data_IF_946987426266
#
_entry.id   IF_946987426266
#
_cell.length_a   1.000
_cell.length_b   1.000
_cell.length_c   1.000
_cell.angle_alpha   90.00
_cell.angle_beta   90.00
_cell.angle_gamma   90.00
#
_symmetry.space_group_name_H-M   'P 1'
#
loop_
_entity.id
_entity.type
_entity.pdbx_description
1 polymer ?
#
# COMPACT_ATOMS: atom_id res chain seq x y z
N UNK A 1 -12.11 -5.13 12.00
CA UNK A 1 -10.91 -5.19 13.10
C UNK A 1 -9.80 -6.25 12.85
N UNK A 2 -9.07 -5.62 11.98
CA UNK A 2 -7.74 -6.45 12.27
C UNK A 2 -7.26 -7.37 12.81
N UNK A 3 -7.83 -8.86 13.44
CA UNK A 3 -8.02 -9.27 15.05
C UNK A 3 -7.00 -10.71 14.67
N UNK A 4 -5.50 -10.09 15.10
CA UNK A 4 -4.82 -11.75 15.71
C UNK A 4 -4.92 -11.83 17.04
N UNK A 5 -5.75 -12.95 17.29
CA UNK A 5 -5.33 -13.59 18.66
C UNK A 5 -4.80 -14.40 18.68
N UNK A 6 -4.12 -15.27 19.04
CA UNK A 6 -3.55 -15.07 20.98
C UNK A 6 -2.05 -14.92 20.76
N UNK A 7 -0.77 -13.97 21.14
CA UNK A 7 0.45 -14.82 22.06
C UNK A 7 0.96 -13.41 22.15
N UNK A 8 1.20 -13.24 23.73
CA UNK A 8 1.63 -12.17 24.64
C UNK A 8 0.71 -10.79 24.51
N UNK A 9 0.49 -10.48 26.36
CA UNK A 9 -0.37 -9.50 26.21
C UNK A 9 0.55 -8.17 26.66
N UNK A 10 0.33 -7.47 25.76
CA UNK A 10 0.68 -5.74 25.74
C UNK A 10 1.12 -5.33 24.37
N UNK A 11 0.36 -4.23 24.26
CA UNK A 11 1.01 -3.02 23.00
C UNK A 11 0.14 -3.60 21.80
N UNK A 12 -0.64 -4.32 21.48
CA UNK A 12 -0.96 -4.82 19.53
C UNK A 12 -2.26 -3.63 19.60
N UNK A 13 -2.28 -2.47 19.55
CA UNK A 13 -3.55 -1.71 19.26
C UNK A 13 -3.49 -0.65 17.66
N UNK A 14 -2.07 -0.90 17.37
CA UNK A 14 -1.68 0.00 15.78
C UNK A 14 -0.70 -1.00 15.46
N UNK A 15 -0.94 -1.90 14.88
CA UNK A 15 -0.10 -2.62 13.80
C UNK A 15 -0.16 -2.04 12.52
N UNK A 16 0.63 -1.55 11.69
CA UNK A 16 0.72 -1.10 10.31
C UNK A 16 0.57 -2.03 9.44
N UNK A 17 -0.14 -2.06 8.11
CA UNK A 17 0.42 -3.01 6.92
C UNK A 17 1.52 -3.60 6.78
N UNK A 18 2.13 -4.54 7.96
CA UNK A 18 3.61 -5.56 8.33
C UNK A 18 2.68 -6.63 8.04
N UNK A 19 3.15 -7.26 6.81
CA UNK A 19 3.48 -8.47 6.69
C UNK A 19 4.15 -7.72 5.28
N UNK A 20 5.46 -7.25 4.70
CA UNK A 20 6.12 -7.43 3.72
C UNK A 20 6.80 -8.68 3.35
N UNK A 21 7.46 -9.43 2.63
CA UNK A 21 8.82 -10.16 2.33
C UNK A 21 9.73 -9.64 2.98
N UNK A 22 9.81 -8.65 3.68
CA UNK A 22 11.22 -7.96 3.76
C UNK A 22 10.75 -7.96 5.04
N UNK A 23 11.37 -8.55 6.21
CA UNK A 23 11.31 -8.41 7.38
C UNK A 23 11.49 -7.00 8.21
N UNK A 24 12.31 -6.03 7.61
CA UNK A 24 12.89 -4.88 7.81
C UNK A 24 12.13 -4.29 6.98
N UNK A 25 11.13 -4.07 6.59
CA UNK A 25 10.33 -3.30 4.70
C UNK A 25 8.99 -3.09 5.69
N UNK A 26 8.92 -2.23 6.75
CA UNK A 26 7.21 -1.80 7.00
C UNK A 26 6.57 -0.62 5.50
N UNK A 27 5.53 -1.02 5.23
CA UNK A 27 5.21 0.34 4.75
C UNK A 27 4.96 1.64 5.38
N UNK A 28 5.05 2.48 5.11
CA UNK A 28 5.24 3.83 5.42
C UNK A 28 4.68 4.90 4.87
N UNK A 29 4.29 5.85 5.47
CA UNK A 29 4.10 7.36 4.76
C UNK A 29 4.72 8.14 5.54
N UNK A 30 5.11 9.68 4.67
CA UNK A 30 5.70 10.26 5.47
C UNK A 30 4.66 11.08 6.63
N UNK A 31 5.18 12.16 7.41
CA UNK A 31 4.77 12.91 8.64
C UNK A 31 4.59 13.77 8.03
N UNK A 32 3.73 14.93 8.53
CA UNK A 32 4.05 16.09 8.17
C UNK A 32 4.75 16.83 9.77
N UNK A 33 5.95 17.52 9.50
CA UNK A 33 6.59 18.44 10.91
C UNK A 33 6.15 19.62 11.12
N UNK A 34 6.10 20.15 11.93
CA UNK A 34 5.47 21.83 12.60
C UNK A 34 6.45 23.03 11.88
N UNK A 35 7.89 22.34 11.41
CA UNK A 35 9.12 22.80 10.69
C UNK A 35 8.27 23.09 9.20
N UNK A 36 7.50 22.32 8.52
CA UNK A 36 7.19 22.13 7.46
C UNK A 36 8.42 22.33 6.34
N UNK A 37 9.60 21.91 6.84
CA UNK A 37 10.80 21.45 6.19
C UNK A 37 11.04 20.00 6.12
N UNK A 38 11.24 19.07 5.19
CA UNK A 38 11.31 18.01 4.53
C UNK A 38 13.11 17.10 4.76
N UNK A 39 14.06 18.20 5.23
CA UNK A 39 14.55 18.35 5.95
C UNK A 39 15.57 18.87 7.01
N UNK A 40 14.85 19.77 7.62
CA UNK A 40 15.15 19.89 8.85
C UNK A 40 14.52 18.81 9.82
N UNK A 41 16.02 18.39 10.27
CA UNK A 41 15.62 17.18 11.51
C UNK A 41 15.53 15.43 11.32
N UNK A 42 15.22 14.93 11.66
CA UNK A 42 14.90 12.90 11.61
C UNK A 42 13.97 12.95 10.76
N UNK A 43 13.48 12.33 9.77
CA UNK A 43 12.27 11.66 8.74
C UNK A 43 11.38 11.32 9.70
N UNK A 44 10.28 12.12 9.89
CA UNK A 44 9.31 11.40 10.49
C UNK A 44 8.21 10.15 9.97
N UNK A 45 7.74 8.93 9.70
CA UNK A 45 7.56 8.41 8.92
C UNK A 45 6.32 7.72 10.06
N UNK A 46 4.94 7.34 9.54
CA UNK A 46 3.97 6.57 10.36
C UNK A 46 3.68 5.68 9.29
N UNK A 47 3.67 4.11 10.58
CA UNK A 47 2.92 3.00 9.29
C UNK A 47 1.89 3.68 8.89
N UNK A 48 1.45 2.72 7.66
CA UNK A 48 0.58 2.89 7.49
C UNK A 48 -0.47 1.73 7.79
N UNK A 49 -1.68 2.21 7.94
CA UNK A 49 -2.53 1.74 9.01
C UNK A 49 -3.87 0.93 7.72
N UNK A 50 -3.85 -0.17 7.59
CA UNK A 50 -5.23 -0.97 6.76
C UNK A 50 -6.94 0.32 7.42
N UNK A 51 -7.12 0.75 5.89
CA UNK A 51 -8.16 1.08 5.67
C UNK A 51 -8.85 2.45 6.51
N UNK A 52 -7.29 3.18 6.53
CA UNK A 52 -6.75 4.73 6.91
C UNK A 52 -6.19 5.21 5.97
N UNK A 53 -6.92 6.64 4.86
CA UNK A 53 -6.65 6.86 4.22
C UNK A 53 -5.85 8.03 5.05
N UNK A 54 -4.24 8.43 4.68
CA UNK A 54 -3.36 9.22 4.98
C UNK A 54 -2.91 10.46 3.65
N UNK A 55 -2.73 11.65 4.21
CA UNK A 55 -2.20 12.87 3.03
C UNK A 55 -1.71 13.75 4.24
N UNK A 56 0.15 13.58 3.40
CA UNK A 56 0.89 14.32 4.44
C UNK A 56 1.90 14.80 3.48
N UNK A 57 2.49 16.51 3.63
CA UNK A 57 2.94 17.10 2.84
C UNK A 57 4.14 17.95 3.40
N UNK A 58 4.67 18.64 2.73
CA UNK A 58 6.46 19.32 3.62
C UNK A 58 7.33 20.27 2.10
N UNK A 59 7.87 20.68 2.63
CA UNK A 59 8.52 21.79 1.54
C UNK A 59 9.79 21.36 1.68
N UNK A 60 10.70 21.58 0.70
CA UNK A 60 12.27 21.80 0.08
C UNK A 60 12.35 22.67 -0.06
N UNK A 61 13.68 23.22 1.13
CA UNK A 61 14.50 24.22 0.63
C UNK A 61 15.36 24.06 -0.30
N UNK A 62 15.37 24.42 -1.75
CA UNK A 62 16.60 23.97 -2.60
C UNK A 62 17.75 24.86 -2.10
N UNK A 63 18.87 24.20 -1.61
CA UNK A 63 20.11 24.90 -2.47
C UNK A 63 20.47 25.32 -3.54
N UNK A 64 21.53 26.62 -3.50
CA UNK A 64 21.88 27.15 -4.31
C UNK A 64 23.42 25.68 -5.18
N UNK A 65 22.66 25.67 -6.81
CA UNK A 65 23.15 24.76 -7.66
C UNK A 65 23.32 23.41 -7.36
N UNK A 66 22.13 23.07 -6.34
CA UNK A 66 21.65 21.83 -6.90
C UNK A 66 21.86 20.55 -7.61
N UNK A 67 22.48 19.54 -7.54
CA UNK A 67 22.24 18.96 -9.25
C UNK A 67 20.81 18.54 -8.99
N UNK A 68 20.22 18.69 -10.45
CA UNK A 68 18.64 17.48 -10.22
C UNK A 68 18.38 16.46 -10.12
N UNK A 69 19.50 15.38 -10.51
CA UNK A 69 19.23 13.92 -10.88
C UNK A 69 19.20 13.81 -8.86
N UNK A 70 20.31 14.14 -8.38
CA UNK A 70 20.48 13.86 -7.03
C UNK A 70 19.55 14.43 -6.38
N UNK A 71 18.66 15.77 -6.57
CA UNK A 71 17.35 16.45 -5.77
C UNK A 71 16.44 15.23 -6.23
N UNK A 72 16.06 14.83 -7.17
CA UNK A 72 15.07 13.93 -7.44
C UNK A 72 15.20 12.72 -6.82
N UNK A 73 16.15 11.82 -6.41
CA UNK A 73 16.32 11.17 -5.73
C UNK A 73 16.01 11.20 -4.26
N UNK A 74 16.67 12.36 -3.58
CA UNK A 74 16.87 12.85 -2.25
C UNK A 74 15.01 13.03 -2.21
N UNK A 75 14.23 13.79 -3.05
CA UNK A 75 13.16 14.16 -2.95
C UNK A 75 12.16 12.66 -3.06
N UNK A 76 12.07 12.08 -3.86
CA UNK A 76 11.89 10.49 -3.99
C UNK A 76 12.05 9.55 -2.58
N UNK A 77 13.16 9.74 -2.47
CA UNK A 77 13.86 8.34 -1.33
C UNK A 77 12.88 8.87 0.26
N UNK A 78 12.78 10.45 0.64
CA UNK A 78 11.84 11.51 1.24
C UNK A 78 10.85 11.17 1.46
N UNK A 79 9.62 10.97 -0.04
CA UNK A 79 8.31 10.44 -0.06
C UNK A 79 8.11 9.15 0.11
N UNK A 80 8.61 8.26 -0.63
CA UNK A 80 8.60 6.70 -0.56
C UNK A 80 9.08 6.45 0.71
N UNK A 81 10.08 6.44 1.09
CA UNK A 81 10.78 6.32 2.42
C UNK A 81 11.90 5.16 1.94
N UNK A 82 13.43 4.73 2.49
CA UNK A 82 14.28 4.26 2.65
C UNK A 82 14.19 2.32 2.15
N UNK A 83 13.87 2.02 3.04
CA UNK A 83 12.95 0.66 2.77
C UNK A 83 11.25 0.15 2.48
N UNK A 84 11.09 0.78 1.70
CA UNK A 84 9.94 0.57 0.47
C UNK A 84 9.44 -0.72 0.04
N UNK A 85 9.15 -1.86 0.31
CA UNK A 85 8.80 -3.29 0.37
C UNK A 85 8.52 -3.18 -1.52
N UNK A 86 8.47 -4.09 -1.65
CA UNK A 86 8.16 -4.77 -3.68
C UNK A 86 6.76 -5.41 -3.55
N UNK A 87 6.48 -6.25 -2.03
CA UNK A 87 5.32 -6.90 -2.20
C UNK A 87 4.45 -6.60 -0.43
N UNK A 88 3.63 -6.99 -0.53
CA UNK A 88 2.34 -6.81 0.90
C UNK A 88 1.52 -7.97 0.82
N UNK A 89 1.75 -8.27 2.21
CA UNK A 89 0.47 -9.40 2.49
C UNK A 89 -0.73 -8.93 2.00
N UNK A 90 -1.28 -9.98 1.66
CA UNK A 90 -3.09 -10.02 0.61
C UNK A 90 -3.82 -9.79 2.39
N UNK A 91 -3.61 -11.03 3.02
CA UNK A 91 -4.04 -10.96 4.33
C UNK A 91 -3.28 -10.65 5.89
N UNK A 92 -4.01 -9.88 6.34
CA UNK A 92 -3.28 -9.66 7.70
C UNK A 92 -2.60 -10.65 8.65
N UNK A 93 -2.60 -12.07 8.39
CA UNK A 93 -2.03 -13.16 9.11
C UNK A 93 -1.67 -14.18 8.13
N UNK A 94 -1.12 -13.72 6.75
CA UNK A 94 -0.09 -14.19 5.57
C UNK A 94 1.51 -14.76 6.54
N UNK A 95 1.44 -15.73 6.04
CA UNK A 95 3.14 -16.24 6.51
C UNK A 95 3.83 -16.39 5.60
N UNK A 96 5.40 -15.54 5.25
CA UNK A 96 6.19 -15.36 4.75
C UNK A 96 6.50 -16.67 3.49
N UNK A 97 6.38 -17.64 4.41
CA UNK A 97 6.51 -18.93 3.43
C UNK A 97 5.30 -19.29 2.32
N UNK A 98 4.64 -18.39 2.01
CA UNK A 98 3.08 -18.67 1.58
C UNK A 98 3.46 -17.69 -0.23
N UNK A 99 4.35 -17.65 -0.87
CA UNK A 99 4.14 -16.71 -2.55
C UNK A 99 2.74 -16.79 -2.60
N UNK A 100 2.01 -17.50 -2.70
CA UNK A 100 0.65 -16.74 -3.38
C UNK A 100 -0.16 -15.85 -2.32
N UNK A 101 0.10 -15.96 -1.24
CA UNK A 101 -0.85 -14.51 -0.56
C UNK A 101 -0.07 -13.32 -1.00
N UNK A 102 0.80 -12.95 -1.37
CA UNK A 102 1.61 -11.99 -1.53
C UNK A 102 1.32 -10.89 -3.13
N UNK A 103 0.95 -9.80 -2.98
CA UNK A 103 0.48 -8.58 -3.83
C UNK A 103 1.95 -8.08 -3.68
N UNK A 104 2.33 -7.53 -5.23
CA UNK A 104 3.12 -6.81 -5.98
C UNK A 104 2.76 -5.50 -6.09
N UNK A 105 3.59 -4.90 -5.29
CA UNK A 105 3.58 -3.10 -5.51
C UNK A 105 3.49 -2.71 -7.02
N UNK A 106 2.86 -2.37 -8.00
CA UNK A 106 2.92 -1.88 -9.46
C UNK A 106 3.49 -0.75 -9.49
N UNK A 107 3.72 -0.43 -10.20
CA UNK A 107 4.61 1.24 -10.80
C UNK A 107 3.72 1.68 -11.47
N UNK A 108 3.21 3.03 -11.42
CA UNK A 108 2.80 3.61 -12.95
C UNK A 108 3.09 5.11 -12.54
N UNK A 109 4.45 4.82 -13.22
CA UNK A 109 5.52 6.44 -12.96
C UNK A 109 4.91 7.23 -14.34
N UNK A 110 4.68 8.01 -14.48
CA UNK A 110 4.28 8.93 -15.94
C UNK A 110 5.42 10.24 -15.89
N UNK A 111 6.23 9.64 -16.60
CA UNK A 111 7.43 10.78 -16.74
C UNK A 111 6.62 11.57 -17.36
N UNK A 112 6.39 12.71 -16.99
CA UNK A 112 5.37 14.05 -17.91
C UNK A 112 7.56 15.12 -17.69
N UNK A 113 7.72 14.73 -19.37
CA UNK A 113 8.87 15.91 -20.07
C UNK A 113 10.22 15.28 -20.26
N UNK A 114 10.39 15.29 -21.72
CA UNK A 114 11.56 14.52 -22.03
C UNK A 114 12.74 15.75 -22.10
N UNK A 115 12.42 16.84 -21.86
CA UNK A 115 13.62 17.65 -21.81
C UNK A 115 13.96 18.77 -20.30
N UNK A 116 14.27 18.72 -19.72
CA UNK A 116 14.26 19.12 -18.22
C UNK A 116 14.46 18.22 -17.30
N UNK A 117 14.76 19.06 -16.07
CA UNK A 117 14.82 18.59 -14.64
C UNK A 117 13.09 17.75 -14.21
N UNK A 118 12.94 16.65 -14.08
CA UNK A 118 11.88 16.52 -13.67
C UNK A 118 11.90 15.70 -12.19
N UNK A 119 11.20 16.61 -11.06
CA UNK A 119 11.61 16.70 -9.84
C UNK A 119 10.20 15.69 -9.27
N UNK A 120 10.06 14.64 -8.71
CA UNK A 120 8.86 14.42 -7.83
C UNK A 120 8.36 15.46 -6.34
N UNK A 121 6.76 15.88 -6.99
CA UNK A 121 6.15 16.79 -6.42
C UNK A 121 5.20 15.72 -5.99
N UNK A 122 4.98 14.69 -6.01
CA UNK A 122 3.83 13.54 -5.39
C UNK A 122 4.22 11.92 -5.60
N UNK A 123 3.92 11.81 -4.18
CA UNK A 123 3.92 10.20 -4.15
C UNK A 123 2.44 9.56 -3.29
N UNK A 124 2.05 8.65 -4.33
CA UNK A 124 0.54 8.48 -3.97
C UNK A 124 0.57 7.13 -4.00
N UNK A 125 0.27 6.14 -2.95
CA UNK A 125 -0.10 4.83 -2.40
C UNK A 125 -1.48 4.33 -2.60
N UNK A 126 -2.24 3.81 -3.71
CA UNK A 126 -3.61 3.27 -3.98
C UNK A 126 -3.69 1.55 -3.33
N UNK A 127 -4.34 1.80 -2.51
CA UNK A 127 -4.49 0.27 -1.85
C UNK A 127 -5.85 -0.51 -2.32
N UNK A 128 -6.11 -1.09 -2.94
CA UNK A 128 -7.30 -1.69 -3.30
C UNK A 128 -7.68 -3.15 -2.60
N UNK A 129 -8.90 -3.38 -2.00
CA UNK A 129 -9.04 -4.79 -0.87
C UNK A 129 -10.83 -4.63 -1.08
N UNK A 130 -10.78 -5.80 -0.95
CA UNK A 130 -11.88 -6.66 -0.96
C UNK A 130 -12.25 -7.08 -0.12
N UNK A 131 -13.85 -7.62 0.00
CA UNK A 131 -14.34 -8.77 1.47
C UNK A 131 -14.43 -10.31 0.63
N UNK A 132 -13.23 -11.07 1.20
CA UNK A 132 -13.32 -12.23 1.19
C UNK A 132 -13.98 -13.29 2.09
N UNK A 133 -14.28 -14.29 1.78
CA UNK A 133 -14.99 -15.43 2.71
C UNK A 133 -16.15 -15.18 2.74
N UNK A 134 -16.97 -15.68 3.97
CA UNK A 134 -18.26 -15.90 4.47
C UNK A 134 -19.03 -14.58 4.35
N UNK A 135 -20.48 -14.55 4.01
CA UNK A 135 -21.07 -13.31 4.08
C UNK A 135 -21.37 -12.95 5.89
N UNK A 136 -21.28 -13.61 6.61
CA UNK A 136 -21.25 -13.35 8.49
C UNK A 136 -19.92 -13.14 8.40
N UNK A 137 -18.58 -13.46 7.88
CA UNK A 137 -17.68 -13.08 9.04
C UNK A 137 -16.78 -12.79 7.49
N UNK A 138 -16.87 -11.53 6.51
CA UNK A 138 -15.65 -11.43 5.53
C UNK A 138 -14.68 -11.15 6.48
N UNK A 139 -13.26 -11.34 5.95
CA UNK A 139 -12.07 -10.99 5.71
C UNK A 139 -11.65 -9.65 4.84
N UNK A 140 -11.17 -9.12 5.37
CA UNK A 140 -10.34 -7.69 3.91
C UNK A 140 -9.24 -8.52 3.35
N UNK A 141 -9.24 -8.52 1.97
CA UNK A 141 -8.34 -8.96 1.07
C UNK A 141 -7.60 -7.84 0.54
N UNK A 142 -5.96 -7.34 0.35
CA UNK A 142 -5.91 -6.55 -0.70
C UNK A 142 -5.30 -7.13 -1.81
N UNK A 143 -6.09 -6.70 -2.82
CA UNK A 143 -6.32 -7.29 -4.09
C UNK A 143 -4.84 -6.98 -5.60
N UNK A 144 -4.66 -5.51 -5.31
CA UNK A 144 -3.98 -5.03 -5.94
C UNK A 144 -3.48 -3.45 -5.13
N UNK A 145 -1.75 -3.20 -5.47
CA UNK A 145 -1.57 -2.34 -4.72
C UNK A 145 -0.76 -1.14 -6.30
N UNK A 146 -0.72 -0.07 -6.12
CA UNK A 146 -0.09 0.81 -6.78
C UNK A 146 0.47 2.37 -6.27
N UNK A 147 1.57 2.26 -6.89
CA UNK A 147 2.33 3.52 -6.59
C UNK A 147 2.76 4.17 -7.87
N UNK A 148 1.96 5.81 -7.20
CA UNK A 148 2.14 6.53 -8.50
C UNK A 148 2.93 7.39 -7.96
N UNK A 149 3.60 8.23 -8.93
CA UNK A 149 4.60 9.20 -8.68
C UNK A 149 4.51 9.85 -9.86
N UNK A 150 3.92 11.29 -9.56
CA UNK A 150 3.91 12.59 -10.40
C UNK A 150 4.92 13.02 -10.65
N UNK A 151 5.88 13.92 -11.38
CA UNK A 151 7.27 14.61 -11.88
C UNK A 151 6.14 16.03 -11.87
N UNK A 152 6.96 17.35 -11.96
CA UNK A 152 7.14 18.34 -12.32
C UNK A 152 7.95 18.56 -13.34
N UNK A 153 8.00 19.03 -14.92
CA UNK A 153 8.84 19.75 -15.28
C UNK A 153 9.15 20.84 -14.55
N UNK A 154 9.90 21.22 -14.00
CA UNK A 154 10.82 22.56 -13.41
C UNK A 154 11.63 22.30 -14.50
N UNK A 155 11.66 23.77 -15.16
CA UNK A 155 13.05 24.27 -15.60
C UNK A 155 13.28 24.79 -14.18
N UNK A 156 14.29 24.06 -13.50
CA UNK A 156 14.84 23.72 -11.79
C UNK A 156 15.06 25.61 -12.74
N UNK A 157 14.85 27.03 -11.85
CA UNK A 157 15.45 27.90 -12.41
C UNK A 157 16.82 27.68 -12.02
N UNK A 158 17.54 28.28 -13.30
CA UNK A 158 19.38 28.44 -13.34
C UNK A 158 19.75 29.08 -11.65
N UNK A 159 21.02 28.75 -11.79
CA UNK A 159 20.96 28.88 -10.29
C UNK A 159 21.47 30.40 -9.75
N UNK A 160 20.66 31.25 -10.30
CA UNK A 160 20.50 32.98 -10.25
C UNK A 160 19.01 32.45 -8.98
N UNK A 161 17.78 31.51 -9.27
CA UNK A 161 17.01 31.72 -8.00
C UNK A 161 17.39 30.69 -6.44
N UNK A 162 18.26 31.85 -6.22
CA UNK A 162 18.07 31.64 -4.03
C UNK A 162 16.93 31.76 -3.62
N UNK A 163 16.79 30.44 -3.39
CA UNK A 163 15.73 30.24 -2.00
C UNK A 163 14.31 29.79 -2.57
N UNK A 164 14.31 28.38 -3.86
CA UNK A 164 13.25 28.22 -4.25
C UNK A 164 13.01 26.98 -3.34
N UNK A 165 11.65 26.91 -3.19
CA UNK A 165 10.53 26.28 -2.47
C UNK A 165 10.12 25.52 -3.40
N UNK A 166 9.74 23.95 -3.27
CA UNK A 166 9.36 22.93 -3.86
C UNK A 166 8.38 22.03 -2.58
N UNK A 167 6.93 22.45 -2.72
CA UNK A 167 5.83 21.96 -1.94
C UNK A 167 6.05 20.25 -2.45
N UNK A 168 5.54 19.08 -1.62
CA UNK A 168 5.76 17.86 -1.96
C UNK A 168 4.76 17.28 -1.27
N UNK A 169 4.01 16.13 -2.22
CA UNK A 169 2.75 15.57 -1.22
C UNK A 169 3.26 14.00 -1.11
N UNK A 170 2.99 13.35 -0.04
CA UNK A 170 2.91 11.82 0.56
C UNK A 170 1.43 11.55 1.22
N UNK A 171 0.48 10.25 -0.21
CA UNK A 171 -0.61 10.35 0.18
C UNK A 171 -0.76 8.71 -0.02
N UNK A 172 -1.59 8.03 0.78
CA UNK A 172 -2.65 6.58 0.84
C UNK A 172 -3.85 6.59 1.15
N UNK A 173 -4.61 5.93 -0.11
CA UNK A 173 -5.90 5.58 0.08
C UNK A 173 -5.93 4.38 -0.25
N UNK A 174 -7.45 3.80 0.31
CA UNK A 174 -7.43 2.77 0.52
C UNK A 174 -9.36 2.28 -0.18
N UNK A 175 -9.03 1.74 -1.25
CA UNK A 175 -10.09 1.40 -2.17
C UNK A 175 -10.80 0.24 -2.13
N UNK A 176 -12.47 0.23 -1.42
CA UNK A 176 -13.28 -0.92 -1.36
C UNK A 176 -13.67 -1.26 -2.75
N UNK A 177 -13.26 -3.03 -3.06
CA UNK A 177 -13.88 -3.01 -4.64
C UNK A 177 -14.48 -4.30 -4.49
N UNK A 178 -14.74 -4.35 -3.45
CA UNK A 178 -15.86 -5.53 -2.66
C UNK A 178 -17.53 -5.27 -3.77
N UNK A 179 -18.00 -6.91 -4.22
CA UNK A 179 -19.27 -7.10 -4.53
C UNK A 179 -20.20 -6.75 -4.15
N UNK A 180 -21.30 -6.42 -4.23
CA UNK A 180 -22.21 -6.77 -3.17
C UNK A 180 -22.76 -7.77 -3.34
N UNK A 181 -22.32 -8.70 -1.87
CA UNK A 181 -22.92 -10.11 -1.82
C UNK A 181 -24.42 -10.71 -2.42
N UNK A 182 -24.47 -11.41 -2.64
CA UNK A 182 -25.51 -12.14 -3.59
C UNK A 182 -25.82 -13.47 -2.29
N UNK A 183 -27.10 -13.29 -2.40
CA UNK A 183 -27.52 -14.10 -1.23
C UNK A 183 -27.72 -15.03 -2.64
N UNK A 184 -26.41 -16.49 -2.50
CA UNK A 184 -27.12 -17.55 -3.02
C UNK A 184 -26.25 -18.76 -2.38
N UNK A 185 -26.86 -19.79 -1.98
CA UNK A 185 -26.27 -21.12 -1.79
C UNK A 185 -25.76 -21.37 -2.92
N UNK A 186 -24.24 -21.76 -2.22
CA UNK A 186 -23.83 -22.96 -3.59
C UNK A 186 -24.58 -23.96 -4.05
N UNK A 187 -25.15 -23.80 -5.61
CA UNK A 187 -26.17 -24.69 -5.86
C UNK A 187 -25.76 -26.47 -5.51
N UNK A 188 -26.71 -27.07 -4.53
CA UNK A 188 -26.33 -28.71 -4.10
C UNK A 188 -25.61 -29.06 -4.87
N UNK A 189 -24.59 -29.92 -4.74
CA UNK A 189 -23.93 -30.14 -5.35
C UNK A 189 -24.83 -31.89 -6.16
N UNK A 190 -24.92 -31.99 -7.50
CA UNK A 190 -25.35 -33.27 -8.45
C UNK A 190 -24.87 -34.53 -7.95
N UNK A 191 -25.77 -35.21 -7.49
CA UNK A 191 -25.33 -36.72 -6.37
C UNK A 191 -25.68 -37.50 -7.29
N UNK A 192 -25.20 -37.93 -8.08
CA UNK A 192 -25.05 -39.16 -9.14
C UNK A 192 -25.20 -40.61 -8.35
N UNK A 193 -25.93 -40.81 -7.32
CA UNK A 193 -26.15 -41.80 -6.51
C UNK A 193 -26.63 -43.31 -7.66
N UNK A 194 -26.12 -43.93 -8.00
CA UNK A 194 -26.66 -45.35 -8.28
C UNK A 194 -26.59 -46.09 -7.33
N UNK A 195 -28.07 -46.74 -7.06
CA UNK A 195 -28.00 -47.81 -5.89
C UNK A 195 -27.83 -49.30 -6.45
N UNK A 196 -27.10 -50.21 -5.84
CA UNK A 196 -26.91 -51.26 -6.53
C UNK A 196 -28.36 -52.19 -6.67
N UNK A 197 -29.01 -53.29 -7.41
CA UNK A 197 -29.98 -53.69 -7.24
C UNK A 197 -30.70 -54.31 -5.99
N UNK A 198 -29.78 -54.80 -5.26
CA UNK A 198 -29.82 -55.43 -4.50
C UNK A 198 -30.32 -55.51 -3.02
N UNK A 199 -30.37 -53.55 -2.61
CA UNK A 199 -30.33 -52.76 -1.51
C UNK A 199 -31.88 -52.77 -0.97
N UNK A 200 -32.50 -53.64 -1.56
CA UNK A 200 -34.32 -53.61 -0.90
C UNK A 200 -34.80 -55.23 -0.03
N UNK A 201 -33.44 -56.00 -0.42
CA UNK A 201 -34.11 -57.77 -0.18
C UNK A 201 -34.04 -58.40 0.75
N UNK A 202 -34.67 -59.14 1.63
CA UNK A 202 -36.40 -59.10 1.43
C UNK A 202 -36.78 -58.50 2.35
N UNK A 203 -38.36 -57.76 2.90
CA UNK A 203 -38.83 -56.92 3.36
C UNK A 203 -39.67 -58.42 3.85
N UNK A 204 -39.83 -58.60 5.01
CA UNK A 204 -40.46 -59.55 5.78
C UNK A 204 -41.65 -59.14 5.89
#
# INVERSE_FOLDING_TARGET
MFNAVLGSLTLDLFRGIIQSSDPDGSLTVLKSSPEQDCLSGPTQRSPVLFGTDVVSGCTFRLADSANCSLLSEVILGRLKGQTFPDYVASFGNSLPQNPMDWVPIENQTTPTGTQGCSIPVSYHLEVRWTKYGTLVNPQAQIVNVMETIQTNTSSLPSPSTVGGVVSVISSVSFIDVSLSASPGFRAPPTINAKLPSDFFFPFV
#
